data_IF_577188602701
#
_entry.id   IF_577188602701
#
_cell.length_a   1.000
_cell.length_b   1.000
_cell.length_c   1.000
_cell.angle_alpha   90.00
_cell.angle_beta   90.00
_cell.angle_gamma   90.00
#
_symmetry.space_group_name_H-M   'P 1'
#
loop_
_entity.id
_entity.type
_entity.pdbx_description
1 polymer ?
#
# COMPACT_ATOMS: atom_id res chain seq x y z
N UNK A 1 26.63 -5.37 -9.04
CA UNK A 1 25.85 -5.49 -8.18
C UNK A 1 25.57 -6.39 -6.69
N UNK A 2 25.29 -5.30 -6.13
CA UNK A 2 25.22 -5.98 -4.41
C UNK A 2 24.27 -6.61 -4.21
N UNK A 3 24.47 -7.47 -3.52
CA UNK A 3 23.38 -8.50 -3.33
C UNK A 3 23.07 -8.34 -1.35
N UNK A 4 21.80 -7.67 -1.58
CA UNK A 4 21.37 -7.03 0.17
C UNK A 4 20.29 -7.79 0.94
N UNK A 5 20.12 -9.06 0.31
CA UNK A 5 18.58 -9.90 1.19
C UNK A 5 18.31 -10.89 0.38
N UNK A 6 17.69 -11.99 1.32
CA UNK A 6 16.91 -12.72 0.85
C UNK A 6 15.38 -12.45 1.66
N UNK A 7 14.43 -12.92 0.51
CA UNK A 7 12.34 -12.94 0.61
C UNK A 7 12.12 -13.64 -0.01
N UNK A 8 10.69 -13.95 0.83
CA UNK A 8 10.14 -15.24 0.41
C UNK A 8 9.44 -14.04 -0.76
N UNK A 9 8.54 -13.01 -0.01
CA UNK A 9 7.60 -11.74 -0.67
C UNK A 9 8.82 -10.99 -0.57
N UNK A 10 8.49 -10.35 -2.04
CA UNK A 10 9.02 -8.22 -2.49
C UNK A 10 7.81 -8.20 -2.46
N UNK A 11 7.20 -6.76 -1.95
CA UNK A 11 5.86 -5.74 -2.12
C UNK A 11 6.77 -4.63 -2.71
N UNK A 12 6.57 -4.34 -4.14
CA UNK A 12 6.92 -2.97 -4.60
C UNK A 12 5.97 -1.77 -4.67
N UNK A 13 5.88 -1.17 -3.74
CA UNK A 13 5.01 0.16 -3.34
C UNK A 13 4.33 0.20 -1.71
N UNK A 14 4.05 0.99 -1.29
CA UNK A 14 3.53 1.06 0.10
C UNK A 14 2.67 1.75 0.31
N UNK A 15 1.35 1.75 -0.52
CA UNK A 15 -0.06 2.48 -0.84
C UNK A 15 -0.84 1.38 -0.38
N UNK A 16 -1.82 1.44 -0.12
CA UNK A 16 -2.68 1.00 0.60
C UNK A 16 -2.99 -1.17 0.14
N UNK A 17 -2.86 -1.23 -1.06
CA UNK A 17 -2.68 -2.87 -1.53
C UNK A 17 -1.13 -3.00 -1.28
N UNK A 18 -0.11 -2.63 -1.48
CA UNK A 18 1.21 -2.70 -1.07
C UNK A 18 1.19 -3.03 0.78
N UNK A 19 0.67 -1.87 1.36
CA UNK A 19 1.06 -2.63 2.90
C UNK A 19 -0.35 -3.77 3.12
N UNK A 20 -1.66 -4.07 2.63
CA UNK A 20 -2.17 -4.95 2.56
C UNK A 20 -1.37 -6.32 2.81
N UNK A 21 -1.20 -6.17 1.47
CA UNK A 21 0.38 -7.54 1.01
C UNK A 21 0.99 -7.62 1.55
N UNK A 22 2.29 -6.74 2.21
CA UNK A 22 3.18 -6.60 2.77
C UNK A 22 2.98 -7.32 4.26
N UNK A 23 1.70 -6.95 5.07
CA UNK A 23 1.18 -7.26 5.91
C UNK A 23 0.16 -9.04 6.06
N UNK A 24 -0.18 -8.80 5.13
CA UNK A 24 -0.48 -10.39 5.29
C UNK A 24 0.81 -11.52 5.23
N UNK A 25 1.44 -11.31 3.60
CA UNK A 25 2.40 -11.75 3.55
C UNK A 25 3.25 -12.42 4.78
N UNK A 26 3.65 -11.57 5.76
CA UNK A 26 4.21 -11.39 6.66
C UNK A 26 3.95 -12.20 7.97
N UNK A 27 2.40 -11.50 8.40
CA UNK A 27 1.30 -12.79 9.37
C UNK A 27 1.52 -13.72 9.08
N UNK A 28 1.79 -14.40 7.52
CA UNK A 28 1.33 -15.34 7.10
C UNK A 28 2.70 -16.68 7.65
N UNK A 29 4.09 -15.58 7.76
CA UNK A 29 5.02 -16.31 8.05
C UNK A 29 6.23 -16.20 7.06
N UNK A 30 6.47 -15.43 6.33
CA UNK A 30 6.62 -15.05 5.16
C UNK A 30 7.85 -13.93 5.37
N UNK A 31 9.10 -14.69 4.95
CA UNK A 31 10.19 -13.40 5.30
C UNK A 31 9.92 -12.64 4.27
N UNK A 32 9.13 -11.10 4.49
CA UNK A 32 8.50 -10.10 3.51
C UNK A 32 9.48 -8.88 3.61
N UNK A 33 9.58 -8.25 2.32
CA UNK A 33 9.94 -6.80 2.37
C UNK A 33 9.31 -5.88 1.53
N UNK A 34 8.56 -4.53 2.18
CA UNK A 34 8.17 -3.82 1.17
C UNK A 34 8.82 -2.40 0.67
N UNK A 35 8.79 -2.15 -0.42
CA UNK A 35 10.08 -1.31 -1.02
C UNK A 35 9.14 -0.12 -1.29
N UNK A 36 9.16 0.95 -0.95
CA UNK A 36 8.88 2.67 -0.81
C UNK A 36 9.95 3.58 -1.56
N UNK A 37 9.82 4.39 -2.53
CA UNK A 37 10.54 5.66 -2.79
C UNK A 37 10.50 6.76 -1.72
N UNK A 38 9.48 6.36 -0.86
CA UNK A 38 9.30 7.61 0.14
C UNK A 38 8.62 6.77 1.60
N UNK A 39 9.44 6.87 2.89
CA UNK A 39 8.58 6.10 3.82
C UNK A 39 7.55 7.00 4.50
N UNK A 40 7.76 8.21 3.39
CA UNK A 40 6.74 9.72 4.59
C UNK A 40 5.46 9.51 3.39
N UNK A 41 5.75 8.58 2.72
CA UNK A 41 4.58 8.07 1.42
C UNK A 41 3.89 6.92 1.62
N UNK A 42 4.23 6.51 2.84
CA UNK A 42 3.20 5.12 3.39
C UNK A 42 2.32 5.14 4.16
N UNK A 43 1.23 4.54 3.21
CA UNK A 43 -0.42 4.84 3.21
C UNK A 43 -0.71 6.09 2.82
N UNK A 44 -0.15 7.05 1.97
CA UNK A 44 -0.94 8.48 1.54
C UNK A 44 -2.24 8.24 1.44
N UNK A 45 -2.97 9.24 1.50
CA UNK A 45 -4.45 9.48 0.99
C UNK A 45 -4.40 11.00 0.23
N UNK A 46 -3.00 11.07 -1.29
CA UNK A 46 -3.63 12.04 -1.82
C UNK A 46 -5.01 13.14 -2.45
N UNK A 47 -6.13 12.42 -2.13
CA UNK A 47 -7.03 12.91 -2.58
C UNK A 47 -7.64 13.32 -1.15
N UNK A 48 -9.14 12.79 -1.01
CA UNK A 48 -9.90 12.97 0.33
C UNK A 48 -9.11 11.75 1.28
N UNK A 49 -8.86 12.42 2.40
CA UNK A 49 -8.60 11.17 3.00
C UNK A 49 -9.82 10.81 4.17
N UNK A 50 -10.48 9.72 3.06
CA UNK A 50 -11.57 9.07 3.69
C UNK A 50 -11.46 7.14 3.00
N UNK A 51 -12.03 7.06 4.20
CA UNK A 51 -12.27 5.01 4.01
C UNK A 51 -13.56 4.99 4.06
N UNK A 52 -13.76 3.52 3.02
CA UNK A 52 -15.40 3.48 2.81
C UNK A 52 -16.13 3.81 1.59
N UNK A 53 -17.69 3.98 1.95
CA UNK A 53 -18.14 4.63 0.89
C UNK A 53 -19.04 3.64 0.15
N UNK A 54 -19.39 3.83 -0.87
CA UNK A 54 -20.46 2.62 -1.50
C UNK A 54 -19.95 1.52 -2.10
N UNK A 55 -18.59 1.55 -2.80
CA UNK A 55 -17.97 -0.18 -3.16
C UNK A 55 -16.81 -0.26 -2.19
N UNK A 56 -16.11 1.03 -1.94
CA UNK A 56 -14.87 0.71 -0.90
C UNK A 56 -14.96 0.21 0.51
N UNK A 57 -16.67 0.63 1.00
CA UNK A 57 -17.06 0.26 2.32
C UNK A 57 -16.89 -1.21 2.27
N UNK A 58 -17.37 -1.88 1.58
CA UNK A 58 -17.62 -3.51 1.43
C UNK A 58 -16.25 -4.42 1.04
N UNK A 59 -15.41 -3.48 0.67
CA UNK A 59 -13.70 -3.89 0.27
C UNK A 59 -13.27 -3.96 1.63
N UNK A 60 -13.33 -2.87 2.28
CA UNK A 60 -12.55 -2.64 3.30
C UNK A 60 -13.34 -3.63 4.71
N UNK A 61 -14.43 -3.82 4.45
CA UNK A 61 -14.99 -5.00 5.75
C UNK A 61 -14.71 -6.35 5.04
N UNK A 62 -14.44 -6.69 4.18
CA UNK A 62 -13.70 -7.88 3.81
C UNK A 62 -12.19 -8.19 3.50
N UNK A 63 -11.58 -7.05 3.85
CA UNK A 63 -10.05 -6.83 4.20
C UNK A 63 -10.05 -7.27 5.87
N UNK A 64 -10.74 -6.19 6.66
CA UNK A 64 -10.93 -6.60 7.77
C UNK A 64 -11.28 -7.93 8.32
N UNK A 65 -12.20 -8.48 7.60
CA UNK A 65 -12.57 -9.62 8.37
C UNK A 65 -11.41 -11.06 8.14
N UNK A 66 -10.53 -10.65 7.06
CA UNK A 66 -9.10 -11.28 6.91
C UNK A 66 -7.65 -11.11 7.52
N UNK A 67 -8.11 -9.66 8.67
CA UNK A 67 -6.84 -9.46 9.55
C UNK A 67 -5.89 -8.05 8.57
N UNK A 68 -7.09 -7.52 7.65
CA UNK A 68 -6.17 -6.67 7.37
C UNK A 68 -5.84 -5.19 8.57
N UNK A 69 -5.54 -4.22 7.92
CA UNK A 69 -4.94 -2.93 8.85
C UNK A 69 -5.70 -1.69 9.03
N UNK A 70 -6.22 -2.10 7.53
CA UNK A 70 -6.92 -0.45 6.93
C UNK A 70 -8.51 0.13 7.61
N UNK A 71 -8.88 -1.03 8.26
CA UNK A 71 -10.12 -0.72 9.23
C UNK A 71 -9.53 -0.26 10.49
N UNK A 72 -8.71 -0.81 11.20
CA UNK A 72 -8.22 -0.88 12.30
C UNK A 72 -7.36 0.90 12.07
N UNK A 73 -6.60 1.20 11.11
CA UNK A 73 -6.06 2.33 11.29
C UNK A 73 -7.20 3.27 11.19
N UNK A 74 -8.39 3.18 10.06
CA UNK A 74 -9.33 4.10 9.83
C UNK A 74 -10.10 4.13 11.29
N UNK A 75 -10.27 3.52 11.83
CA UNK A 75 -10.89 3.81 13.32
C UNK A 75 -10.34 4.51 14.20
N UNK A 76 -8.95 4.23 14.50
CA UNK A 76 -7.61 4.82 15.08
C UNK A 76 -7.39 6.65 14.93
N UNK A 77 -7.96 6.67 13.51
CA UNK A 77 -7.65 8.58 13.29
C UNK A 77 -9.10 8.98 12.44
N UNK A 78 -10.12 8.40 13.01
CA UNK A 78 -11.01 9.00 12.19
C UNK A 78 -11.05 10.49 13.02
N UNK A 79 -12.01 11.30 12.36
CA UNK A 79 -12.13 13.02 12.39
C UNK A 79 -14.23 12.74 12.12
N UNK A 80 -14.34 12.06 11.26
CA UNK A 80 -15.90 11.51 11.09
C UNK A 80 -16.25 10.78 10.45
N UNK A 81 -17.45 9.91 11.11
CA UNK A 81 -17.97 8.65 10.57
C UNK A 81 -19.39 8.88 10.32
N UNK A 82 -19.58 8.77 8.78
CA UNK A 82 -21.14 8.95 8.07
C UNK A 82 -21.76 7.85 7.34
N UNK A 83 -23.12 7.32 7.82
CA UNK A 83 -23.57 6.46 6.87
C UNK A 83 -24.21 7.21 5.70
N UNK A 84 -23.49 7.20 4.64
CA UNK A 84 -24.15 7.92 3.42
C UNK A 84 -25.45 7.00 2.89
N UNK A 85 -26.06 7.02 1.81
CA UNK A 85 -26.96 6.61 1.46
C UNK A 85 -28.59 6.27 2.09
N UNK A 86 -28.47 6.77 3.44
CA UNK A 86 -29.47 6.60 4.00
C UNK A 86 -31.39 6.79 3.60
N UNK A 87 -30.98 7.30 2.34
CA UNK A 87 -32.30 7.37 2.04
C UNK A 87 -32.62 6.91 0.56
N UNK A 88 -32.49 6.32 0.81
CA UNK A 88 -31.99 5.05 -0.82
C UNK A 88 -32.31 3.79 -0.54
N UNK A 89 -32.30 2.63 0.61
CA UNK A 89 -32.52 1.80 1.33
C UNK A 89 -31.70 0.58 2.05
N UNK A 90 -31.98 -0.23 2.33
CA UNK A 90 -30.38 -0.41 3.19
C UNK A 90 -29.62 -1.33 2.53
N UNK A 91 -30.11 -1.71 1.62
CA UNK A 91 -28.93 -2.25 0.12
C UNK A 91 -27.79 -1.71 -0.06
N UNK A 92 -27.86 -0.38 -0.42
CA UNK A 92 -26.89 0.91 -0.99
C UNK A 92 -26.34 1.91 0.52
N UNK A 93 -26.38 1.34 1.61
CA UNK A 93 -25.94 2.09 3.06
C UNK A 93 -24.52 1.75 3.23
N UNK A 94 -24.01 2.91 3.06
CA UNK A 94 -22.38 2.89 2.87
C UNK A 94 -21.77 3.64 3.92
N UNK A 95 -20.80 2.91 4.63
CA UNK A 95 -20.01 3.70 5.86
C UNK A 95 -19.23 4.32 5.22
N UNK A 96 -18.63 5.85 5.37
CA UNK A 96 -17.82 6.46 4.85
C UNK A 96 -17.20 6.64 6.78
N UNK A 97 -15.67 6.38 6.42
CA UNK A 97 -14.86 7.47 8.09
C UNK A 97 -13.61 8.31 7.02
N UNK A 98 -14.34 9.67 7.41
CA UNK A 98 -12.97 10.72 7.62
C UNK A 98 -12.10 10.71 8.36
N UNK A 99 -10.82 10.81 7.85
CA UNK A 99 -9.18 10.48 8.57
C UNK A 99 -8.91 11.29 8.63
N UNK A 100 -7.60 11.88 9.92
CA UNK A 100 -6.88 12.82 9.84
C UNK A 100 -5.54 12.11 8.77
N UNK A 101 -5.32 12.37 7.73
CA UNK A 101 -3.90 12.16 6.62
C UNK A 101 -3.04 11.74 7.20
N UNK A 102 -2.41 12.81 8.42
CA UNK A 102 -0.79 12.34 9.06
C UNK A 102 -1.20 11.34 9.89
N UNK A 103 -1.94 11.30 11.15
CA UNK A 103 -2.06 10.30 11.77
C UNK A 103 -2.37 9.14 11.18
N UNK A 104 -3.09 9.01 9.82
CA UNK A 104 -3.30 7.48 9.70
C UNK A 104 -2.19 6.85 8.51
N UNK A 105 -1.45 7.99 8.17
CA UNK A 105 0.01 8.04 7.71
C UNK A 105 1.08 7.09 9.01
N UNK A 106 0.65 7.56 9.84
CA UNK A 106 1.60 7.77 11.03
C UNK A 106 1.16 6.07 11.79
N UNK A 107 0.08 5.77 11.90
CA UNK A 107 -0.41 4.48 11.55
C UNK A 107 -0.11 3.17 11.09
N UNK A 108 -0.05 3.74 9.84
CA UNK A 108 0.53 2.61 8.85
C UNK A 108 1.76 2.29 8.80
N UNK A 109 2.30 3.08 9.11
CA UNK A 109 3.57 3.00 9.43
C UNK A 109 4.12 2.10 10.33
N UNK A 110 3.65 2.76 11.49
CA UNK A 110 4.08 2.52 12.73
C UNK A 110 3.45 0.33 12.86
N UNK A 111 2.30 0.40 11.87
CA UNK A 111 1.66 -1.35 11.93
C UNK A 111 2.67 -1.91 10.88
N UNK A 112 3.25 -1.32 10.22
CA UNK A 112 4.94 -2.34 9.40
C UNK A 112 5.70 -2.39 9.72
N UNK A 113 5.91 -1.39 10.82
CA UNK A 113 7.55 -1.58 11.72
C UNK A 113 7.09 -2.40 12.76
N UNK A 114 6.09 -2.47 13.47
CA UNK A 114 5.87 -3.79 14.27
C UNK A 114 5.30 -5.22 13.75
N UNK A 115 4.90 -5.57 12.69
CA UNK A 115 5.25 -6.18 11.84
C UNK A 115 6.53 -7.69 11.51
N UNK A 116 6.20 -8.64 12.45
CA UNK A 116 7.20 -9.68 12.67
C UNK A 116 7.78 -10.31 11.15
N UNK A 117 8.71 -10.08 10.62
CA UNK A 117 9.25 -10.88 9.59
C UNK A 117 9.03 -9.65 8.55
N UNK A 118 8.69 -8.43 8.60
CA UNK A 118 8.31 -7.53 7.52
C UNK A 118 9.66 -6.33 7.54
N UNK A 119 10.15 -6.17 6.58
CA UNK A 119 11.57 -5.28 6.08
C UNK A 119 10.85 -4.11 5.85
N UNK A 120 11.09 -3.17 5.51
CA UNK A 120 10.88 -1.65 5.46
C UNK A 120 12.10 -0.86 4.70
N UNK A 121 11.68 -1.53 3.13
CA UNK A 121 13.06 -0.55 2.32
C UNK A 121 12.43 0.76 1.83
N UNK A 122 13.04 1.71 2.37
CA UNK A 122 13.42 3.11 1.20
C UNK A 122 14.48 2.86 -0.16
N UNK A 123 13.68 2.73 -1.38
CA UNK A 123 14.47 2.58 -2.49
C UNK A 123 13.53 2.05 -3.81
N UNK A 124 13.67 2.71 -4.77
CA UNK A 124 13.16 2.26 -5.84
C UNK A 124 13.28 1.63 -6.62
N UNK A 125 12.34 0.51 -7.06
CA UNK A 125 12.60 -1.04 -8.08
C UNK A 125 12.56 -0.30 -9.45
N UNK A 126 13.93 -0.54 -9.86
CA UNK A 126 13.76 -0.67 -11.45
C UNK A 126 13.58 -1.67 -12.26
N UNK A 127 14.00 -2.73 -11.71
CA UNK A 127 13.84 -4.26 -12.43
C UNK A 127 13.13 -5.13 -11.31
N UNK A 128 12.66 -6.37 -11.80
CA UNK A 128 12.22 -7.25 -11.37
C UNK A 128 12.99 -8.43 -12.55
N UNK A 129 13.62 -9.37 -12.21
CA UNK A 129 14.33 -10.30 -12.59
C UNK A 129 14.14 -11.48 -12.44
N UNK A 130 13.78 -12.22 -13.53
CA UNK A 130 13.38 -13.54 -14.22
C UNK A 130 14.30 -14.33 -14.39
N UNK A 131 14.24 -15.88 -14.48
CA UNK A 131 15.10 -16.70 -15.01
C UNK A 131 14.34 -18.27 -15.53
N UNK A 132 14.00 -18.08 -16.32
CA UNK A 132 13.82 -19.85 -16.83
C UNK A 132 11.88 -19.29 -16.57
N UNK A 133 11.87 -18.14 -16.42
CA UNK A 133 10.01 -17.95 -16.25
C UNK A 133 10.04 -17.85 -14.89
N UNK A 134 10.56 -17.82 -13.99
CA UNK A 134 10.58 -17.88 -12.56
C UNK A 134 11.21 -16.24 -12.04
N UNK A 135 10.20 -15.81 -11.37
CA UNK A 135 10.92 -14.49 -10.39
C UNK A 135 12.17 -15.10 -9.71
N UNK A 136 12.76 -14.27 -9.70
CA UNK A 136 14.26 -13.90 -9.05
C UNK A 136 14.90 -13.36 -7.72
N UNK A 137 14.09 -12.55 -7.80
CA UNK A 137 14.32 -10.63 -7.25
C UNK A 137 14.31 -9.59 -7.80
N UNK A 138 14.72 -8.52 -7.60
CA UNK A 138 14.37 -7.19 -8.09
C UNK A 138 15.78 -6.61 -7.66
N UNK A 139 15.86 -5.54 -8.41
CA UNK A 139 17.20 -4.68 -8.35
C UNK A 139 16.51 -3.05 -8.81
N UNK A 140 17.24 -2.40 -7.47
CA UNK A 140 17.07 -1.43 -7.08
C UNK A 140 17.71 -0.10 -7.91
N UNK A 141 17.34 1.38 -8.26
CA UNK A 141 18.13 2.11 -8.70
C UNK A 141 19.53 2.27 -8.25
N UNK A 142 19.91 2.21 -7.41
CA UNK A 142 20.95 2.12 -6.21
C UNK A 142 22.30 0.57 -7.09
N UNK A 143 21.58 0.11 -7.53
CA UNK A 143 22.42 -0.99 -8.22
C UNK A 143 22.12 -2.18 -6.61
N UNK A 144 21.10 -2.50 -5.98
CA UNK A 144 20.87 -3.40 -4.79
C UNK A 144 20.61 -4.36 -5.71
N UNK A 145 20.45 -5.65 -5.88
CA UNK A 145 19.72 -6.74 -5.56
C UNK A 145 19.38 -7.62 -4.60
N UNK A 146 17.84 -7.50 -4.35
CA UNK A 146 17.51 -8.61 -3.43
C UNK A 146 16.79 -9.88 -4.28
N UNK A 147 16.74 -11.35 -3.47
CA UNK A 147 16.27 -11.87 -4.30
C UNK A 147 14.69 -12.61 -3.71
N UNK A 148 14.21 -13.02 -4.04
CA UNK A 148 12.74 -13.56 -3.58
C UNK A 148 12.10 -14.26 -4.79
N UNK A 149 11.40 -15.33 -3.63
CA UNK A 149 10.53 -16.33 -4.48
C UNK A 149 9.03 -16.06 -5.44
N UNK A 150 8.82 -14.93 -4.67
CA UNK A 150 7.30 -14.02 -5.02
C UNK A 150 7.38 -12.34 -5.58
N UNK A 151 7.41 -11.79 -6.40
CA UNK A 151 7.04 -10.27 -6.52
C UNK A 151 5.54 -9.76 -6.40
N UNK A 152 5.35 -8.85 -5.50
CA UNK A 152 3.79 -8.23 -5.95
C UNK A 152 4.09 -6.57 -6.08
N UNK A 153 3.41 -6.50 -7.76
CA UNK A 153 3.56 -5.21 -8.18
C UNK A 153 2.44 -4.03 -7.46
N UNK A 154 2.37 -2.98 -6.88
CA UNK A 154 1.45 -2.41 -5.93
C UNK A 154 1.93 -1.20 -6.38
N UNK A 155 2.64 -0.33 -7.43
CA UNK A 155 3.16 0.50 -7.57
C UNK A 155 1.66 1.89 -7.99
N UNK A 156 0.80 1.36 -7.73
CA UNK A 156 -0.33 2.49 -7.54
C UNK A 156 -0.46 3.21 -9.38
N UNK A 157 -0.78 4.03 -8.89
CA UNK A 157 -0.43 5.48 -10.23
C UNK A 157 0.03 6.29 -10.45
N UNK A 158 1.43 5.76 -10.02
CA UNK A 158 2.79 6.49 -9.90
C UNK A 158 3.67 5.87 -11.53
N UNK A 159 3.33 4.45 -11.55
CA UNK A 159 3.45 4.17 -12.66
C UNK A 159 3.14 4.29 -13.97
N UNK A 160 4.06 5.24 -15.12
CA UNK A 160 3.75 5.96 -16.06
C UNK A 160 2.80 7.18 -15.73
N UNK A 161 3.09 7.47 -14.35
CA UNK A 161 1.77 8.51 -14.61
C UNK A 161 1.90 9.65 -15.32
N UNK A 162 1.19 11.05 -15.39
CA UNK A 162 1.42 12.05 -16.06
C UNK A 162 0.01 12.73 -15.05
N UNK A 163 0.72 13.99 -14.85
CA UNK A 163 -0.38 15.27 -14.06
C UNK A 163 -0.66 15.91 -15.14
N UNK A 164 -2.12 16.66 -15.28
CA UNK A 164 -2.22 17.59 -16.10
C UNK A 164 -2.88 18.47 -15.47
N UNK A 165 -2.35 19.71 -15.75
CA UNK A 165 -2.67 21.03 -14.98
C UNK A 165 -3.19 21.96 -15.84
N UNK A 166 -5.07 22.43 -16.83
CA UNK A 166 -4.66 22.88 -17.93
C UNK A 166 -4.01 22.34 -18.71
N UNK A 167 -3.23 23.39 -20.04
CA UNK A 167 -2.51 22.37 -21.59
C UNK A 167 -1.27 22.06 -20.72
N UNK A 168 -0.40 22.08 -20.12
CA UNK A 168 0.29 21.51 -19.29
C UNK A 168 0.58 20.16 -18.43
N UNK A 169 1.47 19.78 -18.67
CA UNK A 169 1.14 18.13 -18.35
C UNK A 169 2.69 17.70 -17.86
N UNK A 170 3.36 16.91 -17.36
CA UNK A 170 4.87 16.39 -16.76
C UNK A 170 4.21 14.94 -16.24
N UNK A 171 5.22 14.21 -16.16
CA UNK A 171 5.35 13.23 -15.68
C UNK A 171 5.68 12.83 -14.14
N UNK A 172 4.60 12.54 -13.39
CA UNK A 172 4.72 12.48 -12.47
C UNK A 172 3.43 11.40 -11.63
N UNK A 173 3.85 11.18 -10.24
CA UNK A 173 2.36 10.30 -9.47
C UNK A 173 1.48 11.47 -8.53
N UNK A 174 0.22 11.12 -7.98
CA UNK A 174 -0.04 12.01 -6.96
C UNK A 174 0.78 12.12 -5.57
N UNK A 175 1.22 13.50 -5.69
CA UNK A 175 1.69 14.22 -4.36
C UNK A 175 0.28 13.63 -2.71
#
# INVERSE_FOLDING_TARGET
MNHLGDYDVIVIGAGHAGIEAAHAAATLGARTAVFTMSLDAIGNMPCNPSIGGTAKGTLVRELDALGGVMGLAADATYLQSRMLNKGKGPAVHALRVQTDRKRYHEYMKHALELTPGLAIHQAEVVSIETENGRVKGVVTQLNGEYSAKCVVIATGTNLGGKIFVGDAWYASGPD
#
